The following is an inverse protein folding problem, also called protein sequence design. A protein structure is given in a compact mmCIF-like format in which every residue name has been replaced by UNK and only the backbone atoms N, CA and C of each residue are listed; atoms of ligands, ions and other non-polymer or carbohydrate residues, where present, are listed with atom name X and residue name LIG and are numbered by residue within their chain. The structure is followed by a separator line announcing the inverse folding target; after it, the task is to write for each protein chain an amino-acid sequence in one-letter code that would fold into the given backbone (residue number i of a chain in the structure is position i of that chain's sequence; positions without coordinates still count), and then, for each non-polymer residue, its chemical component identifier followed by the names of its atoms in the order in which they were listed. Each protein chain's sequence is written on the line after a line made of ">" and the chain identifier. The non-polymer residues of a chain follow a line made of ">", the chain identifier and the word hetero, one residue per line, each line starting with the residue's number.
data_IF_533015470368
#
_entry.id   IF_533015470368
#
_cell.length_a   1.000
_cell.length_b   1.000
_cell.length_c   1.000
_cell.angle_alpha   90.00
_cell.angle_beta   90.00
_cell.angle_gamma   90.00
#
_symmetry.space_group_name_H-M   'P 1'
#
loop_
_entity.id
_entity.type
_entity.pdbx_description
1 polymer ?
#
# COMPACT_ATOMS: atom_id res chain seq x y z
N UNK A 1 -14.08 -1.54 -22.06
CA UNK A 1 -13.47 -0.86 -23.36
C UNK A 1 -12.46 0.16 -22.40
N UNK A 2 -11.36 0.11 -22.81
CA UNK A 2 -9.97 0.52 -23.10
C UNK A 2 -9.67 2.53 -22.87
N UNK A 3 -9.45 3.28 -21.89
CA UNK A 3 -8.63 4.31 -22.01
C UNK A 3 -7.44 4.40 -21.96
N UNK A 4 -6.59 5.60 -22.51
CA UNK A 4 -5.82 5.75 -22.67
C UNK A 4 -5.69 7.08 -22.03
N UNK A 5 -4.12 7.02 -20.84
CA UNK A 5 -3.90 8.15 -19.83
C UNK A 5 -2.22 8.60 -20.25
N UNK A 6 -2.16 10.14 -19.76
CA UNK A 6 -0.45 9.97 -19.82
C UNK A 6 -0.20 9.49 -18.41
N UNK A 7 1.06 9.26 -17.65
CA UNK A 7 1.40 8.75 -16.59
C UNK A 7 2.01 9.62 -15.50
N UNK A 8 2.48 10.83 -16.29
CA UNK A 8 2.78 12.72 -15.53
C UNK A 8 1.70 13.19 -15.53
N UNK A 9 0.52 13.19 -15.74
CA UNK A 9 -0.63 13.81 -15.73
C UNK A 9 -1.59 13.43 -14.97
N UNK A 10 -1.78 14.25 -13.55
CA UNK A 10 -2.64 13.77 -12.59
C UNK A 10 -4.11 13.63 -13.43
N UNK A 11 -4.71 12.88 -13.03
CA UNK A 11 -6.48 12.29 -13.22
C UNK A 11 -6.79 13.81 -12.96
N UNK A 12 -8.23 14.56 -13.48
CA UNK A 12 -9.18 15.53 -13.62
C UNK A 12 -10.30 15.06 -11.93
N UNK A 13 -9.97 15.69 -11.19
CA UNK A 13 -10.91 15.45 -9.82
C UNK A 13 -11.65 16.73 -9.48
N UNK A 14 -13.25 16.28 -9.12
CA UNK A 14 -13.83 17.57 -8.64
C UNK A 14 -13.26 18.51 -7.97
N UNK A 15 -13.44 17.46 -6.72
CA UNK A 15 -12.59 18.57 -5.30
C UNK A 15 -11.67 17.18 -4.36
N UNK A 16 -10.40 18.16 -3.81
CA UNK A 16 -10.35 16.95 -2.70
C UNK A 16 -11.36 16.94 -1.60
N UNK A 17 -11.04 15.96 -1.01
CA UNK A 17 -12.18 15.45 0.47
C UNK A 17 -10.89 15.37 1.70
N UNK A 18 -11.38 15.73 2.97
CA UNK A 18 -10.96 15.54 3.95
C UNK A 18 -11.15 14.10 4.21
N UNK A 19 -10.08 13.62 4.97
CA UNK A 19 -10.14 11.95 4.73
C UNK A 19 -10.73 12.04 6.29
N UNK A 20 -11.24 10.90 7.01
CA UNK A 20 -12.17 10.47 7.90
C UNK A 20 -12.03 9.18 8.59
N UNK A 21 -11.74 8.39 7.50
CA UNK A 21 -12.40 6.86 7.57
C UNK A 21 -10.47 6.01 8.09
N UNK A 22 -10.14 5.13 8.79
CA UNK A 22 -9.03 4.79 9.25
C UNK A 22 -8.68 3.56 8.01
N UNK A 23 -7.48 4.00 7.79
CA UNK A 23 -6.70 2.57 6.75
C UNK A 23 -6.30 1.94 7.86
N UNK A 24 -7.35 0.78 8.11
CA UNK A 24 -6.92 -0.58 8.99
C UNK A 24 -5.77 -1.34 8.24
N UNK A 25 -4.58 -1.85 9.09
CA UNK A 25 -3.51 -2.32 8.57
C UNK A 25 -3.05 -3.71 9.11
N UNK A 26 -4.45 -3.78 10.18
CA UNK A 26 -4.59 -5.37 10.76
C UNK A 26 -3.47 -5.45 11.92
N UNK A 27 -2.57 -3.97 12.18
CA UNK A 27 -1.00 -4.66 12.83
C UNK A 27 -1.18 -3.70 13.93
N UNK A 28 -1.41 -3.67 15.00
CA UNK A 28 -1.55 -3.53 16.66
C UNK A 28 -0.55 -1.97 16.92
N UNK A 29 -0.06 -2.05 16.44
CA UNK A 29 1.06 -0.81 16.85
C UNK A 29 0.63 0.09 16.14
N UNK A 30 0.49 -0.24 14.49
CA UNK A 30 0.28 1.20 13.55
C UNK A 30 -1.41 1.44 13.49
N UNK A 31 -2.46 0.65 14.08
CA UNK A 31 -3.98 1.24 13.87
C UNK A 31 -3.67 1.37 15.50
N UNK A 32 -3.20 1.28 16.28
CA UNK A 32 -3.38 2.09 17.50
C UNK A 32 -2.81 3.10 18.26
N UNK A 33 -1.34 3.33 17.64
CA UNK A 33 -0.06 4.16 18.02
C UNK A 33 -0.19 5.37 17.06
N UNK A 34 0.22 4.38 15.53
CA UNK A 34 0.26 5.26 14.20
C UNK A 34 -0.41 4.71 13.65
N UNK A 35 -1.76 5.55 13.66
CA UNK A 35 -3.32 5.25 12.71
C UNK A 35 -2.90 5.91 11.36
N UNK A 36 -3.07 5.49 10.41
CA UNK A 36 -3.35 5.91 8.72
C UNK A 36 -4.89 6.30 8.36
N UNK A 37 -4.76 7.12 7.63
CA UNK A 37 -6.50 7.38 7.07
C UNK A 37 -6.34 7.10 5.47
N UNK A 38 -7.74 6.37 4.72
CA UNK A 38 -7.46 6.37 3.56
C UNK A 38 -7.99 7.57 3.02
N UNK A 39 -6.82 7.80 1.87
CA UNK A 39 -6.56 8.90 1.49
C UNK A 39 -5.38 9.68 1.65
N UNK A 40 -4.89 9.12 3.04
CA UNK A 40 -3.57 10.09 3.61
C UNK A 40 -2.37 9.35 3.42
N UNK A 41 -1.41 9.78 3.27
CA UNK A 41 0.20 9.67 3.05
C UNK A 41 0.91 9.31 4.10
N UNK A 42 1.67 7.93 3.71
CA UNK A 42 2.52 7.53 5.10
C UNK A 42 4.23 7.03 4.54
N UNK A 43 4.98 7.59 5.20
CA UNK A 43 6.09 7.07 4.93
C UNK A 43 6.61 6.01 5.94
N UNK A 44 7.65 4.94 5.68
CA UNK A 44 8.35 3.88 6.19
C UNK A 44 9.80 3.96 6.25
N UNK A 45 10.20 4.92 6.80
CA UNK A 45 11.85 5.10 7.22
C UNK A 45 12.28 3.91 7.47
N UNK A 46 13.35 3.60 7.24
CA UNK A 46 14.46 2.79 7.94
C UNK A 46 15.70 2.02 7.38
N UNK A 47 16.65 1.55 7.97
CA UNK A 47 17.64 1.38 7.65
C UNK A 47 18.06 -0.22 6.93
N UNK A 48 18.77 -1.11 5.86
CA UNK A 48 18.90 -2.07 5.99
C UNK A 48 18.62 -2.87 6.50
N UNK A 49 17.16 -4.02 6.47
CA UNK A 49 17.11 -5.39 7.60
C UNK A 49 16.50 -5.01 8.32
N UNK A 50 15.33 -3.62 8.43
CA UNK A 50 14.35 -3.26 8.63
C UNK A 50 13.12 -3.68 8.62
N UNK A 51 12.99 -4.77 8.03
CA UNK A 51 11.82 -5.39 7.38
C UNK A 51 10.89 -4.63 7.18
N UNK A 52 11.12 -3.85 6.23
CA UNK A 52 10.04 -2.59 5.62
C UNK A 52 9.09 -3.41 4.63
N UNK A 53 9.41 -4.46 3.79
CA UNK A 53 9.36 -5.61 2.89
C UNK A 53 7.89 -5.90 3.67
N UNK A 54 7.75 -6.25 4.90
CA UNK A 54 7.02 -6.44 5.76
C UNK A 54 5.81 -6.23 6.13
N UNK A 55 5.65 -4.77 6.39
CA UNK A 55 4.77 -3.68 6.88
C UNK A 55 4.07 -3.68 5.24
N UNK A 56 4.98 -3.45 4.26
CA UNK A 56 4.41 -3.30 2.83
C UNK A 56 3.29 -4.17 2.54
N UNK A 57 4.00 -5.88 2.96
CA UNK A 57 3.49 -7.12 2.31
C UNK A 57 1.65 -7.20 3.41
N UNK A 58 2.09 -6.69 4.33
CA UNK A 58 0.93 -7.05 5.36
C UNK A 58 0.10 -5.97 4.96
N UNK A 59 0.04 -4.60 5.10
CA UNK A 59 -0.84 -4.14 4.27
C UNK A 59 -1.39 -4.84 2.74
N UNK A 60 -0.22 -4.74 1.88
CA UNK A 60 -1.38 -5.51 0.71
C UNK A 60 -1.99 -6.68 0.72
N UNK A 61 -2.28 -7.40 2.23
CA UNK A 61 -2.58 -8.88 2.83
C UNK A 61 -4.34 -8.64 3.41
N UNK A 62 -4.01 -7.54 4.19
CA UNK A 62 -4.97 -7.27 5.19
C UNK A 62 -5.46 -5.75 5.39
N UNK A 63 -4.78 -4.77 5.00
CA UNK A 63 -5.75 -3.60 4.55
C UNK A 63 -7.39 -3.60 4.30
N UNK A 64 -8.08 -2.66 4.86
CA UNK A 64 -9.60 -2.51 4.84
C UNK A 64 -9.36 -1.22 3.24
N UNK A 65 -8.70 -1.71 2.00
CA UNK A 65 -8.62 -1.47 0.85
C UNK A 65 -8.68 -2.28 -0.30
N UNK A 66 -10.49 -1.60 -1.10
CA UNK A 66 -11.28 -2.53 -2.00
C UNK A 66 -9.46 -3.49 -3.04
N UNK A 67 -8.79 -2.67 -3.85
CA UNK A 67 -7.85 -2.22 -4.84
C UNK A 67 -6.36 -2.23 -3.95
N UNK A 68 -5.36 -2.71 -4.25
CA UNK A 68 -4.18 -3.06 -3.77
C UNK A 68 -3.36 -2.97 -5.31
N UNK A 69 -2.10 -1.59 -5.26
CA UNK A 69 -1.40 -1.33 -6.26
C UNK A 69 0.31 -1.49 -5.52
N UNK A 70 1.15 -2.30 -5.63
CA UNK A 70 2.12 -2.66 -5.47
C UNK A 70 2.94 -2.42 -6.04
N UNK A 71 4.07 -1.29 -5.75
CA UNK A 71 5.30 -1.06 -6.92
C UNK A 71 6.61 -1.30 -5.97
N UNK A 72 7.19 -2.16 -6.80
CA UNK A 72 8.66 -2.43 -6.18
C UNK A 72 9.33 -1.70 -7.27
N UNK A 73 10.27 -0.35 -6.40
CA UNK A 73 11.22 0.16 -7.12
C UNK A 73 12.62 -0.32 -6.13
N UNK A 74 13.44 -0.79 -6.99
CA UNK A 74 14.80 -1.28 -6.84
C UNK A 74 15.09 -2.20 -5.62
N UNK A 75 13.98 -3.25 -5.26
CA UNK A 75 13.49 -4.13 -4.23
C UNK A 75 14.27 -5.62 -4.73
N UNK A 76 14.76 -6.20 -3.48
CA UNK A 76 15.30 -7.51 -3.98
C UNK A 76 14.24 -8.49 -4.95
N UNK A 77 14.74 -8.80 -6.11
CA UNK A 77 14.01 -9.60 -7.16
C UNK A 77 12.70 -10.91 -6.00
N UNK A 78 13.33 -11.28 -5.26
CA UNK A 78 13.07 -12.67 -4.46
C UNK A 78 11.48 -12.53 -3.82
N UNK A 79 12.02 -10.39 -3.18
CA UNK A 79 10.79 -10.21 -2.51
C UNK A 79 9.90 -9.96 -3.37
N UNK A 80 9.70 -9.69 -4.48
CA UNK A 80 8.82 -9.53 -5.46
C UNK A 80 8.12 -10.81 -6.14
N UNK A 81 9.23 -12.04 -6.15
CA UNK A 81 8.95 -13.29 -6.41
C UNK A 81 7.51 -13.40 -5.01
N UNK A 82 7.73 -13.55 -4.48
CA UNK A 82 7.48 -13.61 -3.17
C UNK A 82 5.63 -13.29 -3.25
N UNK A 83 5.41 -12.20 -3.27
CA UNK A 83 4.74 -11.18 -3.67
C UNK A 83 3.67 -11.72 -4.52
N UNK A 84 4.16 -12.12 -5.66
CA UNK A 84 3.41 -12.72 -7.02
C UNK A 84 2.65 -14.27 -6.72
N UNK A 85 3.44 -15.06 -5.89
CA UNK A 85 3.64 -16.19 -5.65
C UNK A 85 2.03 -16.59 -3.86
N UNK A 86 2.22 -15.26 -3.43
CA UNK A 86 1.50 -15.71 -2.05
C UNK A 86 0.19 -15.03 -2.41
N UNK A 87 0.15 -14.07 -2.87
CA UNK A 87 -0.89 -12.80 -3.10
C UNK A 87 -1.95 -13.98 -3.49
N UNK A 88 -1.85 -14.32 -4.69
CA UNK A 88 -3.28 -15.86 -5.38
C UNK A 88 -3.52 -16.67 -4.66
N UNK A 89 -2.81 -17.09 -3.35
CA UNK A 89 -3.35 -18.10 -2.36
C UNK A 89 -4.21 -17.82 -1.38
N UNK A 90 -4.09 -16.17 -1.32
CA UNK A 90 -4.97 -15.99 -0.23
C UNK A 90 -6.17 -15.65 -0.29
N UNK A 91 -7.15 -16.47 0.39
CA UNK A 91 -8.74 -16.08 0.11
C UNK A 91 -9.93 -14.99 0.88
#
# INVERSE_FOLDING_TARGET
>A
MLKIWSVRQTQPVVEKLAANHPLLIGQRALDSLYPCVQGGATAIPGAFGYEKTVISQSLSKFSNSDDIVYVGIDQRGNEMAKVLRDLPQLK
#
